data_IF_949513917214
#
_entry.id   IF_949513917214
#
_cell.length_a   1.000
_cell.length_b   1.000
_cell.length_c   1.000
_cell.angle_alpha   90.00
_cell.angle_beta   90.00
_cell.angle_gamma   90.00
#
_symmetry.space_group_name_H-M   'P 1'
#
loop_
_entity.id
_entity.type
_entity.pdbx_description
1 polymer ?
#
# COMPACT_ATOMS: atom_id res chain seq x y z
N UNK A 1 15.94 -9.05 13.48
CA UNK A 1 16.15 -8.03 11.77
C UNK A 1 15.61 -8.64 10.97
N UNK A 2 15.41 -10.18 10.48
CA UNK A 2 15.13 -10.76 9.24
C UNK A 2 13.90 -11.08 9.71
N UNK A 3 13.42 -11.83 10.59
CA UNK A 3 11.67 -12.06 10.99
C UNK A 3 10.73 -10.81 11.10
N UNK A 4 11.41 -9.38 11.49
CA UNK A 4 10.42 -7.91 11.16
C UNK A 4 10.97 -7.16 9.57
N UNK A 5 12.04 -7.55 8.79
CA UNK A 5 11.96 -7.75 6.95
C UNK A 5 10.66 -8.54 6.82
N UNK A 6 10.85 -9.80 7.16
CA UNK A 6 9.96 -10.90 6.85
C UNK A 6 8.43 -10.13 6.60
N UNK A 7 8.06 -9.85 8.06
CA UNK A 7 6.80 -9.32 8.37
C UNK A 7 6.36 -7.80 7.36
N UNK A 8 7.48 -6.99 7.35
CA UNK A 8 7.34 -5.72 6.64
C UNK A 8 6.88 -6.18 5.38
N UNK A 9 7.84 -6.98 4.84
CA UNK A 9 7.84 -7.34 3.22
C UNK A 9 6.11 -8.31 3.15
N UNK A 10 6.04 -8.94 3.97
CA UNK A 10 4.71 -9.56 3.97
C UNK A 10 3.68 -9.03 3.81
N UNK A 11 3.71 -7.66 4.81
CA UNK A 11 2.19 -6.93 4.67
C UNK A 11 2.55 -6.00 3.38
N UNK A 12 3.61 -5.82 2.75
CA UNK A 12 3.57 -4.57 1.35
C UNK A 12 3.13 -5.20 0.74
N UNK A 13 3.39 -6.51 0.11
CA UNK A 13 2.98 -7.36 -0.76
C UNK A 13 1.36 -7.87 -0.42
N UNK A 14 0.83 -8.18 0.71
CA UNK A 14 -0.43 -7.76 0.83
C UNK A 14 -1.39 -7.20 0.56
N UNK A 15 -0.44 -5.69 0.95
CA UNK A 15 -1.24 -4.67 1.14
C UNK A 15 -1.47 -4.52 -0.12
N UNK A 16 -0.34 -4.26 -1.19
CA UNK A 16 -0.41 -4.20 -2.40
C UNK A 16 -0.89 -5.04 -3.56
N UNK A 17 -1.44 -5.96 -3.33
CA UNK A 17 -2.31 -7.36 -3.82
C UNK A 17 -3.42 -7.12 -3.55
N UNK A 18 -3.68 -6.18 -2.23
CA UNK A 18 -5.34 -5.93 -1.94
C UNK A 18 -5.54 -4.80 -3.04
N UNK A 19 -5.02 -3.57 -2.96
CA UNK A 19 -4.86 -2.26 -3.23
C UNK A 19 -5.30 -2.57 -4.93
N UNK A 20 -3.98 -3.51 -5.62
CA UNK A 20 -4.35 -3.62 -7.21
C UNK A 20 -5.82 -4.24 -7.33
N UNK A 21 -6.40 -5.35 -6.66
CA UNK A 21 -8.04 -5.57 -6.92
C UNK A 21 -8.82 -4.69 -6.06
N UNK A 22 -8.23 -3.46 -6.12
CA UNK A 22 -9.13 -2.34 -5.65
C UNK A 22 -9.07 -0.57 -6.35
N UNK A 23 -8.54 -1.18 -7.04
CA UNK A 23 -7.71 -0.31 -7.91
C UNK A 23 -8.53 0.82 -8.06
N UNK A 24 -10.06 0.86 -8.50
CA UNK A 24 -10.50 1.56 -8.95
C UNK A 24 -10.92 2.74 -7.72
N UNK A 25 -11.33 1.95 -6.88
CA UNK A 25 -11.49 2.64 -5.49
C UNK A 25 -10.67 3.24 -4.69
N UNK A 26 -9.66 2.86 -4.80
CA UNK A 26 -8.22 3.50 -5.01
C UNK A 26 -8.31 4.95 -5.75
N UNK A 27 -8.03 4.62 -6.84
CA UNK A 27 -8.40 5.87 -7.83
C UNK A 27 -9.09 7.06 -7.68
N UNK A 28 -10.52 6.29 -7.37
CA UNK A 28 -11.91 7.36 -6.45
C UNK A 28 -11.23 8.28 -5.18
N UNK A 29 -10.59 7.71 -4.35
CA UNK A 29 -9.82 8.44 -3.10
C UNK A 29 -8.90 9.02 -3.62
N UNK A 30 -8.15 8.82 -4.51
CA UNK A 30 -6.78 9.63 -4.80
C UNK A 30 -7.09 10.56 -5.85
N UNK A 31 -8.53 10.89 -6.83
CA UNK A 31 -8.50 11.52 -7.63
C UNK A 31 -7.91 13.14 -7.12
N UNK A 32 -8.50 13.36 -5.65
CA UNK A 32 -8.41 15.29 -5.59
C UNK A 32 -6.80 15.23 -5.43
N UNK A 33 -5.79 14.45 -5.62
CA UNK A 33 -4.52 14.68 -6.04
C UNK A 33 -4.12 14.42 -7.22
N UNK A 34 -4.86 13.50 -7.82
CA UNK A 34 -3.73 12.65 -9.14
C UNK A 34 -5.15 12.75 -10.21
N UNK A 35 -4.90 13.64 -11.38
CA UNK A 35 -5.85 13.43 -12.42
C UNK A 35 -6.43 12.08 -13.39
N UNK A 36 -6.89 11.19 -11.95
CA UNK A 36 -7.10 9.80 -12.83
C UNK A 36 -8.54 9.34 -12.93
N UNK A 37 -9.00 8.45 -13.75
CA UNK A 37 -9.95 8.16 -14.24
C UNK A 37 -10.53 7.14 -13.91
N UNK A 38 -11.36 7.17 -13.19
CA UNK A 38 -11.44 5.68 -12.62
C UNK A 38 -12.29 4.64 -13.35
N UNK A 39 -11.90 3.12 -13.26
CA UNK A 39 -12.28 2.13 -14.37
C UNK A 39 -13.76 1.74 -13.92
N UNK A 40 -14.41 1.32 -14.66
CA UNK A 40 -16.04 0.70 -14.47
C UNK A 40 -16.03 -0.01 -13.73
N UNK A 41 -17.71 -0.35 -13.80
CA UNK A 41 -17.87 -1.57 -12.39
C UNK A 41 -18.47 -1.01 -10.98
N UNK A 42 -18.31 -1.08 -10.02
CA UNK A 42 -18.62 -0.81 -8.58
C UNK A 42 -18.12 -0.80 -7.72
N UNK A 43 -18.33 0.02 -6.72
CA UNK A 43 -17.47 0.42 -5.46
C UNK A 43 -17.38 -0.61 -4.43
N UNK A 44 -16.24 -1.75 -4.21
CA UNK A 44 -15.95 -2.66 -3.71
C UNK A 44 -15.54 -2.80 -2.10
N UNK A 45 -15.00 -1.84 -1.82
CA UNK A 45 -14.47 -1.50 -0.48
C UNK A 45 -14.66 0.20 -0.14
N UNK A 46 -14.68 0.37 1.38
CA UNK A 46 -14.84 1.71 1.90
C UNK A 46 -14.14 2.71 1.83
N UNK A 47 -14.15 3.54 1.64
CA UNK A 47 -12.59 4.67 2.00
C UNK A 47 -11.71 4.41 2.78
N UNK A 48 -12.25 3.82 4.12
CA UNK A 48 -11.48 3.63 5.34
C UNK A 48 -10.57 2.51 5.10
N UNK A 49 -11.30 1.59 4.49
CA UNK A 49 -10.32 0.45 4.26
C UNK A 49 -9.37 0.57 3.06
N UNK A 50 -9.77 1.29 1.96
CA UNK A 50 -8.64 1.94 1.19
C UNK A 50 -7.42 2.53 1.59
N UNK A 51 -7.74 3.61 2.73
CA UNK A 51 -7.00 4.36 3.14
C UNK A 51 -5.57 3.35 4.40
N UNK A 52 -6.67 2.74 4.82
CA UNK A 52 -5.65 1.67 5.72
C UNK A 52 -4.98 1.06 4.98
N UNK A 53 -5.19 0.38 3.99
CA UNK A 53 -4.43 -0.69 2.65
C UNK A 53 -3.15 0.42 2.36
N UNK A 54 -3.55 1.57 2.25
CA UNK A 54 -2.24 2.64 1.29
C UNK A 54 -1.42 2.71 2.69
N UNK A 55 -2.02 3.01 3.67
CA UNK A 55 -1.16 3.22 5.41
C UNK A 55 -0.30 2.04 5.26
N UNK A 56 -0.87 0.96 5.55
CA UNK A 56 0.05 -0.34 5.29
C UNK A 56 0.94 -0.95 5.01
N UNK A 57 0.72 -0.50 3.20
CA UNK A 57 1.18 -0.49 2.09
C UNK A 57 2.67 0.79 2.34
N UNK A 58 2.43 1.67 2.76
CA UNK A 58 4.02 2.55 2.81
C UNK A 58 4.50 2.53 3.89
N UNK A 59 3.95 2.04 5.21
CA UNK A 59 4.30 1.76 6.47
C UNK A 59 5.40 0.76 6.22
N UNK A 60 5.10 -0.16 5.85
CA UNK A 60 5.60 -1.46 5.43
C UNK A 60 7.14 -1.04 4.58
N UNK A 61 6.56 -0.42 3.20
CA UNK A 61 7.62 -0.48 2.19
C UNK A 61 8.85 0.35 2.97
N UNK A 62 8.38 1.72 3.84
CA UNK A 62 9.48 2.69 4.15
C UNK A 62 10.22 1.70 5.25
N UNK A 63 9.54 0.87 6.61
CA UNK A 63 10.08 0.45 7.28
C UNK A 63 11.11 -0.97 6.88
N UNK A 64 10.40 -1.27 5.60
CA UNK A 64 11.74 -2.38 5.04
C UNK A 64 13.09 -1.99 4.01
N UNK A 65 12.82 -0.74 3.82
CA UNK A 65 13.47 0.45 3.27
C UNK A 65 14.72 0.58 3.74
N UNK A 66 14.44 1.33 5.14
CA UNK A 66 15.24 2.16 6.40
C UNK A 66 15.81 1.05 6.88
N UNK A 67 15.60 -0.22 7.28
CA UNK A 67 15.91 -1.52 7.62
C UNK A 67 17.05 -1.49 6.96
N UNK A 68 16.91 -2.04 5.62
CA UNK A 68 18.12 -2.25 4.71
C UNK A 68 19.21 -1.15 4.52
N UNK A 69 18.91 -0.10 4.22
CA UNK A 69 19.98 1.03 4.56
C UNK A 69 20.52 0.59 5.89
N UNK A 70 19.69 0.73 6.99
CA UNK A 70 20.61 0.71 7.95
C UNK A 70 21.94 -0.55 8.32
N UNK A 71 21.15 -1.72 7.72
CA UNK A 71 21.65 -2.11 7.87
C UNK A 71 23.43 -3.00 6.19
N UNK A 72 23.10 -2.04 5.53
CA UNK A 72 24.18 -1.72 4.20
C UNK A 72 25.30 -0.79 4.82
N UNK A 73 24.69 0.06 5.97
CA UNK A 73 25.90 1.11 6.88
C UNK A 73 25.42 2.18 6.58
N UNK A 74 24.39 2.92 5.58
CA UNK A 74 23.88 3.93 5.34
C UNK A 74 23.38 4.86 6.57
#
# INVERSE_FOLDING_TARGET
MQVLIALLSAASLLSAAWLVLHARDVALLLRPVFPLVPGEGRRLASFRAVSAAITVFGFSLVGEVWIVLRAAGF
#
